data_IF_825325872673
#
_entry.id   IF_825325872673
#
_cell.length_a   1.000
_cell.length_b   1.000
_cell.length_c   1.000
_cell.angle_alpha   90.00
_cell.angle_beta   90.00
_cell.angle_gamma   90.00
#
_symmetry.space_group_name_H-M   'P 1'
#
loop_
_entity.id
_entity.type
_entity.pdbx_description
1 polymer ?
#
# COMPACT_ATOMS: atom_id res chain seq x y z
N UNK A 1 3.71 2.58 8.79
CA UNK A 1 4.83 2.98 8.10
C UNK A 1 5.06 3.59 6.41
N UNK A 2 4.43 2.46 5.65
CA UNK A 2 3.98 2.78 4.37
C UNK A 2 2.13 3.58 4.13
N UNK A 3 1.61 3.66 5.01
CA UNK A 3 0.38 3.73 4.86
C UNK A 3 0.51 5.70 5.43
N UNK A 4 1.25 6.18 6.12
CA UNK A 4 1.95 7.55 6.49
C UNK A 4 2.17 8.38 5.51
N UNK A 5 3.09 7.48 4.84
CA UNK A 5 3.99 7.92 3.52
C UNK A 5 2.98 8.50 2.13
N UNK A 6 2.45 7.15 2.46
CA UNK A 6 0.98 7.08 1.12
C UNK A 6 -0.05 8.30 1.40
N UNK A 7 -0.30 8.90 2.53
CA UNK A 7 -1.28 9.67 2.87
C UNK A 7 -0.88 10.87 2.60
N UNK A 8 0.71 10.77 3.00
CA UNK A 8 1.52 12.24 2.60
C UNK A 8 1.60 12.75 1.39
N UNK A 9 1.77 11.74 0.62
CA UNK A 9 1.89 12.07 -0.41
C UNK A 9 0.97 12.43 -1.67
N UNK A 10 -0.44 11.32 -0.92
CA UNK A 10 -1.60 12.18 -1.77
C UNK A 10 -2.17 13.77 -1.41
N UNK A 11 -2.17 13.81 0.31
CA UNK A 11 -2.47 15.43 0.96
C UNK A 11 -1.19 16.32 0.14
N UNK A 12 -0.48 16.37 0.30
CA UNK A 12 0.80 17.28 -0.90
C UNK A 12 0.42 17.62 -2.14
N UNK A 13 -0.07 16.58 -2.96
CA UNK A 13 -0.23 16.41 -4.06
C UNK A 13 -1.37 17.05 -4.25
N UNK A 14 -2.48 17.05 -3.07
CA UNK A 14 -3.73 16.75 -3.18
C UNK A 14 -4.82 17.86 -3.23
N UNK A 15 -5.48 18.61 -3.43
CA UNK A 15 -6.41 20.17 -4.45
C UNK A 15 -6.88 20.73 -2.59
N UNK A 16 -6.82 20.32 -1.92
CA UNK A 16 -6.74 21.08 -0.20
C UNK A 16 -5.59 21.42 -0.01
N UNK A 17 -4.29 20.48 0.24
CA UNK A 17 -3.07 20.90 1.14
C UNK A 17 -2.02 21.71 0.03
N UNK A 18 -2.48 21.29 -1.58
CA UNK A 18 -1.24 21.50 -2.45
C UNK A 18 -0.75 23.44 -2.51
N UNK A 19 -2.32 23.86 -2.93
CA UNK A 19 -2.41 25.18 -2.52
C UNK A 19 -2.17 25.84 -1.75
N UNK A 20 -2.40 25.59 -0.27
CA UNK A 20 -2.01 26.12 1.09
C UNK A 20 -0.78 25.93 1.40
N UNK A 21 -0.04 25.03 0.78
CA UNK A 21 1.45 24.48 0.70
C UNK A 21 2.29 25.71 -0.31
N UNK A 22 2.03 25.91 -1.49
CA UNK A 22 2.17 26.78 -2.44
C UNK A 22 1.91 28.19 -2.19
N UNK A 23 0.98 29.00 -1.31
CA UNK A 23 0.71 29.97 -0.68
C UNK A 23 1.42 30.36 0.65
N UNK A 24 2.35 28.95 1.38
CA UNK A 24 3.29 29.47 2.64
C UNK A 24 2.08 29.56 3.72
N UNK A 25 0.82 29.24 3.19
CA UNK A 25 -0.23 28.59 4.83
C UNK A 25 0.10 27.99 5.92
N UNK A 26 0.70 26.70 5.26
CA UNK A 26 1.42 25.31 5.67
C UNK A 26 2.41 25.02 5.30
N UNK A 27 3.19 24.32 6.33
CA UNK A 27 4.85 23.60 6.02
C UNK A 27 4.55 22.38 5.32
N UNK A 28 4.91 21.66 4.65
CA UNK A 28 5.08 20.38 4.26
C UNK A 28 5.39 19.65 5.60
N UNK A 29 6.22 19.85 6.50
CA UNK A 29 6.74 19.33 7.77
C UNK A 29 5.64 19.15 8.57
N UNK A 30 4.60 20.50 8.79
CA UNK A 30 3.83 20.79 9.60
C UNK A 30 2.59 19.68 9.16
N UNK A 31 2.12 19.50 7.50
CA UNK A 31 0.77 18.54 7.34
C UNK A 31 1.87 17.00 7.61
N UNK A 32 3.10 16.76 7.48
CA UNK A 32 3.21 15.24 7.70
C UNK A 32 3.45 14.83 9.14
N UNK A 33 3.41 16.16 10.04
CA UNK A 33 3.32 15.63 11.41
C UNK A 33 2.15 15.43 11.80
N UNK A 34 0.86 16.36 11.43
CA UNK A 34 -0.42 16.36 11.75
C UNK A 34 -0.70 15.08 11.17
N UNK A 35 -0.74 14.61 10.22
CA UNK A 35 -1.09 13.40 9.62
C UNK A 35 -0.68 11.99 9.97
N UNK A 36 1.11 12.19 11.11
CA UNK A 36 1.86 11.46 11.97
C UNK A 36 0.89 11.41 13.00
N UNK A 37 0.02 12.21 13.58
CA UNK A 37 -0.28 12.49 14.83
C UNK A 37 -1.80 11.13 15.06
N UNK A 38 -2.63 11.47 13.80
CA UNK A 38 -3.89 11.10 13.40
C UNK A 38 -3.12 9.53 13.38
N UNK A 39 -2.86 9.25 12.16
CA UNK A 39 -2.47 7.63 11.30
C UNK A 39 -1.62 7.26 12.51
N UNK A 40 -0.97 7.55 13.04
CA UNK A 40 0.26 6.81 14.14
C UNK A 40 0.52 7.02 15.87
N UNK A 41 -0.70 7.56 16.36
CA UNK A 41 -0.37 8.23 18.00
C UNK A 41 0.23 7.53 18.80
N UNK A 42 0.84 6.20 18.79
CA UNK A 42 1.42 5.77 19.28
C UNK A 42 3.11 5.96 19.10
N UNK A 43 3.66 6.54 17.91
CA UNK A 43 5.17 6.76 17.21
C UNK A 43 5.10 8.10 18.05
N UNK A 44 6.35 8.81 18.52
CA UNK A 44 6.47 9.88 18.90
C UNK A 44 7.04 10.62 17.13
N UNK A 45 6.64 12.20 17.30
CA UNK A 45 6.97 12.96 16.15
C UNK A 45 7.38 14.42 17.14
N UNK A 46 8.72 14.37 16.16
CA UNK A 46 9.84 15.29 17.03
C UNK A 46 8.97 16.44 16.24
N UNK A 47 9.58 17.33 16.95
CA UNK A 47 8.52 18.82 16.57
C UNK A 47 9.62 19.52 15.70
N UNK A 48 10.80 19.45 16.02
CA UNK A 48 11.85 19.61 14.97
C UNK A 48 12.13 19.07 13.80
N UNK A 49 11.58 17.67 13.52
CA UNK A 49 12.59 17.17 12.68
C UNK A 49 11.17 17.32 11.15
N UNK A 50 12.48 17.73 9.71
CA UNK A 50 12.07 17.67 8.06
C UNK A 50 12.37 16.46 7.89
N UNK A 51 11.43 15.04 8.48
CA UNK A 51 11.46 14.00 7.45
C UNK A 51 10.95 13.94 5.91
N UNK A 52 10.26 14.71 5.74
CA UNK A 52 9.05 15.28 4.87
C UNK A 52 10.68 15.32 3.56
N UNK A 53 11.64 16.18 3.72
CA UNK A 53 12.92 16.34 3.01
C UNK A 53 13.66 15.40 2.33
N UNK A 54 13.58 13.95 3.35
CA UNK A 54 14.44 12.96 2.86
C UNK A 54 13.26 11.82 1.95
N UNK A 55 12.45 12.13 1.86
CA UNK A 55 11.35 11.59 1.44
C UNK A 55 11.08 11.86 -0.13
N UNK A 56 12.44 11.21 -0.44
CA UNK A 56 12.87 11.35 -2.70
C UNK A 56 11.69 11.04 -3.54
N UNK A 57 10.41 10.13 -3.20
CA UNK A 57 9.46 9.42 -3.36
C UNK A 57 8.96 10.64 -4.30
N UNK A 58 8.52 12.06 -3.96
CA UNK A 58 7.89 12.92 -3.71
C UNK A 58 7.54 13.94 -5.10
N UNK A 59 9.16 13.96 -5.17
CA UNK A 59 8.95 14.80 -6.92
C UNK A 59 8.98 13.95 -8.52
N UNK A 60 9.66 12.88 -8.62
CA UNK A 60 9.74 11.72 -9.41
C UNK A 60 8.55 10.87 -9.38
N UNK A 61 7.73 10.78 -8.50
CA UNK A 61 6.64 9.84 -8.14
C UNK A 61 5.06 10.27 -7.41
N UNK A 62 5.27 11.98 -7.41
CA UNK A 62 4.20 12.66 -6.86
C UNK A 62 2.84 11.61 -6.84
N UNK A 63 1.96 11.56 -5.52
CA UNK A 63 0.93 11.27 -5.88
C UNK A 63 0.81 9.66 -6.22
N UNK A 64 1.96 8.85 -6.13
CA UNK A 64 1.62 7.59 -6.79
C UNK A 64 2.08 6.47 -5.74
N UNK A 65 2.41 7.11 -3.99
CA UNK A 65 3.31 5.87 -3.08
C UNK A 65 2.21 4.83 -2.56
N UNK A 66 0.72 5.58 -2.65
CA UNK A 66 0.29 4.89 -2.06
C UNK A 66 -0.45 3.29 -3.32
N UNK A 67 0.29 3.02 -4.47
CA UNK A 67 0.53 2.61 -4.94
C UNK A 67 0.88 1.14 -4.55
N UNK A 68 2.12 1.28 -3.97
CA UNK A 68 2.88 0.14 -3.26
C UNK A 68 1.75 -0.66 -2.02
N UNK A 69 0.86 0.18 -1.34
CA UNK A 69 0.27 -0.72 -0.26
C UNK A 69 -1.16 -1.42 -1.54
N UNK A 70 -1.66 -0.56 -2.44
CA UNK A 70 -2.88 -1.53 -3.90
C UNK A 70 -2.25 -2.83 -3.88
N UNK A 71 -0.91 -2.51 -4.19
CA UNK A 71 0.00 -4.10 -5.56
C UNK A 71 0.06 -4.80 -4.33
N UNK A 72 0.57 -4.16 -2.43
CA UNK A 72 0.71 -5.39 -1.30
C UNK A 72 -0.89 -6.20 -1.37
N UNK A 73 -1.73 -5.49 -1.26
CA UNK A 73 -3.49 -6.14 -1.37
C UNK A 73 -2.87 -6.55 -2.28
N UNK A 74 -3.12 -6.40 -3.08
CA UNK A 74 -3.52 -7.29 -4.47
C UNK A 74 -3.40 -8.77 -4.74
N UNK A 75 -1.43 -8.56 -4.63
CA UNK A 75 -0.69 -9.56 -4.36
C UNK A 75 -1.44 -10.39 -2.98
N UNK A 76 -1.28 -10.00 -1.77
CA UNK A 76 -1.73 -10.93 -1.05
C UNK A 76 -3.09 -11.32 -1.43
N UNK A 77 -3.85 -10.86 -1.63
CA UNK A 77 -5.00 -11.42 -2.56
C UNK A 77 -5.09 -12.45 -3.52
N UNK A 78 -4.34 -12.25 -4.55
CA UNK A 78 -4.12 -13.36 -5.37
C UNK A 78 -3.63 -14.76 -4.48
N UNK A 79 -2.44 -14.41 -4.08
CA UNK A 79 -1.85 -15.43 -3.01
C UNK A 79 -3.04 -16.27 -1.78
N UNK A 80 -3.75 -15.09 -1.46
CA UNK A 80 -5.00 -15.98 -0.39
C UNK A 80 -5.80 -16.87 -1.11
N UNK A 81 -5.92 -16.61 -2.34
CA UNK A 81 -7.56 -17.07 -3.20
C UNK A 81 -7.05 -18.30 -4.22
N UNK A 82 -5.92 -18.01 -4.84
CA UNK A 82 -5.23 -18.68 -5.74
C UNK A 82 -3.99 -19.88 -5.53
N UNK A 83 -3.19 -19.67 -4.09
CA UNK A 83 -2.02 -20.24 -4.11
C UNK A 83 -2.35 -20.93 -2.22
N UNK A 84 -3.07 -20.07 -1.54
CA UNK A 84 -2.81 -20.56 -0.31
C UNK A 84 -2.72 -22.28 0.22
N UNK A 85 -3.68 -23.06 -0.73
CA UNK A 85 -4.59 -24.37 -0.45
C UNK A 85 -2.95 -25.06 -1.13
N UNK A 86 -2.83 -24.90 -2.13
CA UNK A 86 -1.73 -25.72 -3.08
C UNK A 86 -0.69 -24.78 -3.91
N UNK A 87 0.06 -24.16 -3.01
CA UNK A 87 1.66 -23.60 -3.50
C UNK A 87 2.09 -23.56 -5.35
N UNK A 88 1.69 -24.92 -5.06
CA UNK A 88 2.19 -25.81 -6.71
C UNK A 88 1.13 -25.88 -7.66
N UNK A 89 0.12 -25.61 -7.67
CA UNK A 89 -1.47 -25.91 -8.46
C UNK A 89 -0.82 -25.06 -9.74
N UNK A 90 -0.82 -26.40 -10.75
CA UNK A 90 -0.77 -25.82 -12.03
C UNK A 90 -1.75 -25.27 -12.84
N UNK A 91 -3.26 -25.45 -12.02
CA UNK A 91 -4.26 -24.38 -12.93
C UNK A 91 -3.91 -23.00 -12.82
N UNK A 92 -3.43 -22.70 -10.84
CA UNK A 92 -3.32 -21.35 -10.86
C UNK A 92 -1.78 -20.81 -11.37
N UNK A 93 -1.34 -21.74 -11.53
CA UNK A 93 0.31 -21.00 -12.32
C UNK A 93 0.04 -20.60 -13.83
N UNK A 94 -0.90 -21.59 -13.99
CA UNK A 94 -1.23 -20.89 -15.85
C UNK A 94 -2.15 -20.07 -15.83
N UNK A 95 -3.08 -19.89 -14.97
CA UNK A 95 -3.98 -18.58 -14.98
C UNK A 95 -3.06 -17.36 -14.47
N UNK A 96 -2.02 -17.53 -13.56
CA UNK A 96 -1.10 -16.25 -13.28
C UNK A 96 -0.21 -16.11 -14.97
N UNK A 97 0.36 -17.01 -15.08
CA UNK A 97 0.94 -16.90 -16.55
C UNK A 97 0.54 -16.13 -17.79
N UNK A 98 -1.08 -16.08 -17.63
CA UNK A 98 -1.92 -15.49 -18.73
C UNK A 98 -2.27 -14.05 -18.31
N UNK A 99 -2.09 -13.50 -16.88
CA UNK A 99 -2.34 -12.61 -16.77
C UNK A 99 -0.85 -11.82 -17.17
N UNK A 100 0.33 -12.17 -16.91
CA UNK A 100 1.56 -12.12 -16.91
C UNK A 100 1.50 -11.91 -18.68
N UNK A 101 1.04 -12.55 -19.18
CA UNK A 101 1.06 -12.46 -20.67
C UNK A 101 0.84 -11.04 -21.46
N UNK A 102 -0.20 -10.39 -20.60
CA UNK A 102 -0.70 -8.95 -20.90
C UNK A 102 0.50 -7.72 -20.53
N UNK A 103 1.59 -7.80 -20.19
CA UNK A 103 2.50 -7.05 -19.70
C UNK A 103 1.40 -5.70 -19.20
N UNK A 104 2.11 -4.74 -20.23
CA UNK A 104 1.17 -3.63 -19.70
C UNK A 104 0.16 -3.17 -20.55
N UNK A 105 -0.57 -3.70 -21.62
CA UNK A 105 -1.25 -3.84 -22.67
C UNK A 105 -3.01 -3.67 -21.80
N UNK A 106 -3.57 -3.80 -21.00
CA UNK A 106 -4.68 -3.78 -19.93
C UNK A 106 -4.48 -2.88 -18.15
N UNK A 107 -5.43 -2.08 -18.32
CA UNK A 107 -5.08 -1.35 -16.99
C UNK A 107 -5.20 -2.98 -15.73
N UNK A 108 -4.42 -2.42 -14.86
CA UNK A 108 -4.18 -2.96 -13.92
C UNK A 108 -5.26 -3.56 -12.68
N UNK A 109 -6.46 -3.32 -13.30
CA UNK A 109 -7.90 -3.47 -12.64
C UNK A 109 -8.36 -4.74 -13.15
N UNK A 110 -7.89 -4.54 -14.62
CA UNK A 110 -8.29 -5.48 -15.73
C UNK A 110 -7.81 -6.78 -15.31
N UNK A 111 -6.60 -6.77 -14.83
CA UNK A 111 -5.41 -7.75 -14.67
C UNK A 111 -6.15 -8.87 -13.28
N UNK A 112 -6.22 -7.33 -12.11
CA UNK A 112 -6.75 -8.23 -11.32
C UNK A 112 -8.03 -8.95 -11.00
N UNK A 113 -8.59 -8.35 -11.76
CA UNK A 113 -10.14 -9.12 -11.89
C UNK A 113 -9.80 -10.32 -12.99
N UNK A 114 -9.25 -10.24 -14.31
CA UNK A 114 -8.69 -11.97 -14.63
C UNK A 114 -7.58 -12.79 -13.79
N UNK A 115 -7.26 -12.10 -12.75
CA UNK A 115 -6.37 -13.23 -11.93
C UNK A 115 -7.40 -13.71 -10.96
N UNK A 116 -8.37 -12.84 -10.34
CA UNK A 116 -8.97 -13.76 -9.27
C UNK A 116 -10.36 -14.28 -9.83
N UNK A 117 -11.01 -13.97 -11.18
CA UNK A 117 -12.04 -14.51 -11.76
C UNK A 117 -13.48 -13.84 -11.24
N UNK A 118 -12.64 -12.38 -10.62
CA UNK A 118 -13.99 -11.49 -9.90
C UNK A 118 -13.45 -10.00 -9.96
N UNK A 119 -14.11 -9.26 -9.58
CA UNK A 119 -13.88 -7.93 -9.29
C UNK A 119 -13.48 -7.79 -7.59
N UNK A 120 -12.56 -7.40 -7.43
CA UNK A 120 -12.12 -7.51 -6.14
C UNK A 120 -12.43 -6.03 -5.32
N UNK A 121 -13.06 -5.81 -3.97
CA UNK A 121 -13.52 -4.14 -3.85
C UNK A 121 -12.42 -3.74 -3.17
N UNK A 122 -12.30 -2.53 -2.43
CA UNK A 122 -11.02 -2.34 -1.29
C UNK A 122 -11.50 -2.66 -0.27
N UNK A 123 -12.52 -3.78 0.34
CA UNK A 123 -12.60 -4.26 1.50
C UNK A 123 -12.13 -5.93 1.16
N UNK A 124 -12.44 -6.58 0.06
CA UNK A 124 -11.53 -7.69 -0.14
C UNK A 124 -10.02 -7.19 -0.29
N UNK A 125 -9.33 -6.17 -0.64
CA UNK A 125 -7.69 -5.62 -0.42
C UNK A 125 -7.57 -5.94 1.27
N UNK A 126 -8.06 -4.66 1.89
CA UNK A 126 -8.15 -4.46 2.98
C UNK A 126 -7.69 -5.97 3.77
N UNK A 127 -9.18 -6.92 3.99
CA UNK A 127 -9.01 -7.90 4.77
C UNK A 127 -7.32 -8.96 4.28
N UNK A 128 -7.33 -8.95 2.75
CA UNK A 128 -6.47 -9.52 2.36
C UNK A 128 -5.05 -9.27 2.83
N UNK A 129 -5.25 -8.30 3.28
CA UNK A 129 -3.44 -7.28 3.97
C UNK A 129 -3.96 -7.62 5.36
N UNK A 130 -4.59 -7.35 6.07
CA UNK A 130 -5.36 -7.48 7.47
C UNK A 130 -4.81 -9.35 7.94
N UNK A 131 -5.21 -10.35 6.97
CA UNK A 131 -4.95 -11.77 7.21
C UNK A 131 -3.73 -12.03 6.98
N UNK A 132 -3.00 -11.48 6.12
CA UNK A 132 -1.42 -11.72 6.10
C UNK A 132 -0.30 -11.03 6.94
N UNK A 133 -0.70 -9.67 7.39
CA UNK A 133 -0.35 -9.65 9.12
C UNK A 133 -0.69 -10.01 10.03
N UNK A 134 -1.96 -10.54 10.26
CA UNK A 134 -2.30 -11.21 11.54
C UNK A 134 -1.04 -12.90 11.58
N UNK A 135 -1.14 -13.77 10.54
CA UNK A 135 -0.58 -14.53 10.36
C UNK A 135 1.16 -14.60 10.55
N UNK A 136 1.74 -13.51 9.98
CA UNK A 136 2.96 -13.40 10.00
C UNK A 136 3.54 -12.94 11.58
N UNK A 137 1.94 -12.28 12.54
CA UNK A 137 2.23 -12.49 13.63
C UNK A 137 2.18 -13.58 14.82
N UNK A 138 1.18 -14.70 13.99
CA UNK A 138 1.43 -15.87 14.99
C UNK A 138 2.33 -16.30 14.44
N UNK A 139 2.86 -16.96 13.37
CA UNK A 139 4.51 -17.28 12.86
C UNK A 139 5.62 -16.76 14.00
N UNK A 140 6.13 -15.25 14.23
CA UNK A 140 6.69 -14.57 15.04
C UNK A 140 6.20 -15.32 16.78
N UNK A 141 5.50 -15.31 16.95
CA UNK A 141 5.09 -15.77 18.25
C UNK A 141 5.18 -17.15 18.51
N UNK A 142 5.36 -18.04 17.62
CA UNK A 142 5.84 -19.31 17.73
C UNK A 142 7.29 -19.67 17.27
N UNK A 143 7.96 -19.02 16.63
CA UNK A 143 9.17 -18.94 16.11
C UNK A 143 10.05 -18.40 18.09
N UNK A 144 9.89 -17.43 18.74
CA UNK A 144 9.74 -17.18 19.79
C UNK A 144 9.62 -17.78 21.14
N UNK A 145 9.01 -19.26 20.93
CA UNK A 145 8.48 -20.01 21.94
C UNK A 145 9.49 -21.21 21.78
N UNK A 146 10.42 -20.98 20.74
CA UNK A 146 11.37 -22.62 20.52
C UNK A 146 12.49 -22.00 20.90
#
# INVERSE_FOLDING_TARGET
MVTHYALFDLEVHGPEYAPLIANGKITSTALYSQIGKKALPLIGHGENVAWPHRFSHLGPYGAKYYSYLVAKAAASLIWEQCFREDPFSRKSGLAWAKVQSYGGELPSKDLLEIALQKAPTSIDLCEALHSQYSRNLELLKDSSNM
#
